data_IF_146523522155
#
_entry.id   IF_146523522155
#
_cell.length_a   1.000
_cell.length_b   1.000
_cell.length_c   1.000
_cell.angle_alpha   90.00
_cell.angle_beta   90.00
_cell.angle_gamma   90.00
#
_symmetry.space_group_name_H-M   'P 1'
#
loop_
_entity.id
_entity.type
_entity.pdbx_description
1 polymer ?
#
# COMPACT_ATOMS: atom_id res chain seq x y z
N UNK A 1 19.00 20.57 21.75
CA UNK A 1 17.14 21.50 22.08
C UNK A 1 16.38 21.03 21.69
N UNK A 2 15.31 20.96 22.08
CA UNK A 2 14.21 20.42 21.83
C UNK A 2 13.15 21.11 22.28
N UNK A 3 11.87 21.56 21.54
CA UNK A 3 10.62 22.01 21.93
C UNK A 3 10.67 22.63 20.73
N UNK A 4 9.45 22.32 19.93
CA UNK A 4 7.88 22.32 20.82
C UNK A 4 6.68 21.32 20.54
N UNK A 5 6.19 21.04 21.23
CA UNK A 5 4.52 20.23 21.03
C UNK A 5 3.71 21.15 21.48
N UNK A 6 2.33 20.58 21.21
CA UNK A 6 1.00 21.62 22.34
C UNK A 6 0.52 22.82 21.53
N UNK A 7 -0.07 23.05 20.89
CA UNK A 7 -1.14 23.92 20.39
C UNK A 7 -2.28 23.21 19.92
N UNK A 8 -3.72 23.31 19.85
CA UNK A 8 -4.65 23.96 20.85
C UNK A 8 -5.70 23.07 20.74
N UNK A 9 -6.31 22.07 21.61
CA UNK A 9 -7.64 21.78 21.61
C UNK A 9 -8.89 23.33 22.02
N UNK A 10 -9.30 23.47 21.93
CA UNK A 10 -10.86 24.57 21.95
C UNK A 10 -11.53 24.86 20.93
N UNK A 11 -12.31 24.40 20.29
CA UNK A 11 -13.52 24.62 19.86
C UNK A 11 -14.57 23.55 19.33
N UNK A 12 -15.17 23.45 20.87
CA UNK A 12 -16.53 22.92 21.33
C UNK A 12 -16.98 24.41 21.65
N UNK A 13 -18.72 24.48 21.31
CA UNK A 13 -20.25 25.11 22.16
C UNK A 13 -19.77 26.85 21.59
N UNK A 14 -20.19 26.89 20.36
CA UNK A 14 -21.33 28.13 20.44
C UNK A 14 -22.69 28.27 19.66
N UNK A 15 -23.19 28.42 20.32
CA UNK A 15 -24.93 28.90 19.47
C UNK A 15 -25.76 28.17 19.45
N UNK A 16 -27.03 27.46 21.01
CA UNK A 16 -27.96 27.41 20.68
C UNK A 16 -28.61 29.03 20.78
N UNK A 17 -29.59 28.54 19.57
CA UNK A 17 -31.29 29.24 20.74
C UNK A 17 -31.61 30.50 19.33
N UNK A 18 -32.91 30.08 19.47
CA UNK A 18 -34.07 30.75 18.63
C UNK A 18 -34.63 30.77 17.33
N UNK A 19 -35.28 30.14 16.83
CA UNK A 19 -37.00 30.85 16.73
C UNK A 19 -37.75 29.55 16.22
N UNK A 20 -38.77 29.44 16.83
CA UNK A 20 -39.97 28.86 15.81
C UNK A 20 -40.53 29.10 14.18
N UNK A 21 -41.27 28.22 14.09
CA UNK A 21 -42.58 28.28 13.47
C UNK A 21 -43.29 27.65 13.14
N UNK A 22 -44.71 27.11 13.16
CA UNK A 22 -45.55 27.04 12.83
C UNK A 22 -46.20 25.09 12.83
N UNK A 23 -46.73 24.44 13.63
CA UNK A 23 -47.42 23.72 13.72
C UNK A 23 -48.48 24.02 12.14
N UNK A 24 -48.39 22.87 11.16
CA UNK A 24 -49.87 22.87 10.58
C UNK A 24 -50.00 21.22 10.79
N UNK A 25 -51.86 21.18 11.29
CA UNK A 25 -52.28 19.57 11.67
C UNK A 25 -52.68 19.54 10.12
N UNK A 26 -52.05 18.46 9.46
CA UNK A 26 -52.83 17.60 8.52
C UNK A 26 -53.26 16.32 9.07
N UNK A 27 -54.41 16.53 8.45
CA UNK A 27 -55.82 14.78 8.70
C UNK A 27 -55.75 14.11 7.70
N UNK A 28 -55.28 13.36 8.28
CA UNK A 28 -55.75 11.76 6.81
C UNK A 28 -55.28 11.77 5.84
N UNK A 29 -54.05 10.45 5.37
CA UNK A 29 -54.08 9.70 4.75
C UNK A 29 -53.92 8.63 4.96
N UNK A 30 -54.45 7.17 5.59
CA UNK A 30 -53.55 6.14 5.81
C UNK A 30 -51.96 5.89 4.60
N UNK A 31 -51.41 5.40 5.12
CA UNK A 31 -49.58 5.39 4.67
C UNK A 31 -50.24 3.66 3.99
N UNK A 32 -50.74 3.82 2.57
CA UNK A 32 -50.06 2.47 2.14
C UNK A 32 -48.76 2.11 2.49
N UNK A 33 -48.47 0.79 2.90
CA UNK A 33 -47.35 -0.25 3.42
C UNK A 33 -46.28 0.62 2.27
N UNK A 34 -45.39 0.98 3.33
CA UNK A 34 -44.07 1.77 3.04
C UNK A 34 -43.23 0.21 2.67
N UNK A 35 -42.91 -0.34 1.43
CA UNK A 35 -42.27 -1.55 1.37
C UNK A 35 -40.38 -1.60 1.85
N UNK A 36 -40.67 -2.45 2.89
CA UNK A 36 -39.18 -1.87 3.69
C UNK A 36 -37.83 -1.91 2.96
N UNK A 37 -37.28 -1.25 2.34
CA UNK A 37 -35.69 -0.82 1.48
C UNK A 37 -35.13 -2.15 1.78
N UNK A 38 -34.36 -2.52 0.21
CA UNK A 38 -33.63 -3.83 0.99
C UNK A 38 -32.62 -3.91 1.67
N UNK A 39 -32.52 -4.32 2.75
CA UNK A 39 -31.52 -4.79 3.48
C UNK A 39 -30.51 -4.41 3.27
N UNK A 40 -29.26 -3.76 3.57
CA UNK A 40 -27.73 -4.40 3.30
C UNK A 40 -27.35 -5.96 3.06
N UNK A 41 -27.23 -6.32 2.08
CA UNK A 41 -26.69 -7.07 1.75
C UNK A 41 -25.56 -7.93 2.41
N UNK A 42 -25.74 -9.13 3.34
CA UNK A 42 -24.52 -9.45 4.45
C UNK A 42 -23.28 -9.53 3.58
N UNK A 43 -21.94 -8.74 3.70
CA UNK A 43 -20.98 -9.17 3.03
C UNK A 43 -20.77 -10.20 2.86
N UNK A 44 -20.33 -10.92 1.41
CA UNK A 44 -19.64 -11.80 0.88
C UNK A 44 -18.33 -13.07 1.72
N UNK A 45 -19.18 -14.31 2.41
CA UNK A 45 -18.31 -14.76 2.75
C UNK A 45 -16.71 -14.85 2.01
N UNK A 46 -15.71 -15.29 3.67
CA UNK A 46 -14.04 -15.30 2.93
C UNK A 46 -13.50 -16.33 1.66
N UNK A 47 -14.32 -17.21 1.40
CA UNK A 47 -13.84 -17.71 0.51
C UNK A 47 -14.58 -17.93 -0.97
N UNK A 48 -15.46 -16.80 -1.41
CA UNK A 48 -16.44 -16.79 -1.79
C UNK A 48 -15.59 -14.94 -2.59
N UNK A 49 -15.04 -14.05 -1.89
CA UNK A 49 -14.06 -13.22 -1.94
C UNK A 49 -12.63 -13.48 -2.61
N UNK A 50 -11.93 -15.06 -1.75
CA UNK A 50 -10.60 -15.17 -2.39
C UNK A 50 -11.12 -16.06 -3.80
N UNK A 51 -12.04 -16.74 -4.38
CA UNK A 51 -11.98 -16.94 -5.61
C UNK A 51 -12.20 -15.88 -6.89
N UNK A 52 -13.10 -14.95 -5.73
CA UNK A 52 -13.15 -13.46 -6.98
C UNK A 52 -12.47 -13.11 -7.26
N UNK A 53 -11.36 -12.76 -5.84
CA UNK A 53 -9.42 -12.25 -5.98
C UNK A 53 -9.02 -13.05 -7.62
N UNK A 54 -9.14 -14.28 -7.26
CA UNK A 54 -8.16 -15.30 -7.88
C UNK A 54 -8.87 -15.18 -8.98
N UNK A 55 -9.78 -15.33 -9.83
CA UNK A 55 -10.57 -14.53 -10.98
C UNK A 55 -10.07 -12.94 -11.58
N UNK A 56 -9.83 -12.20 -10.60
CA UNK A 56 -9.37 -11.05 -10.94
C UNK A 56 -7.35 -11.09 -11.35
N UNK A 57 -7.23 -11.24 -10.36
CA UNK A 57 -5.69 -11.79 -10.55
C UNK A 57 -5.20 -12.41 -11.96
N UNK A 58 -5.95 -13.68 -12.18
CA UNK A 58 -6.03 -14.48 -13.71
C UNK A 58 -5.83 -13.64 -14.56
N UNK A 59 -6.60 -12.53 -14.32
CA UNK A 59 -7.26 -11.45 -15.57
C UNK A 59 -6.10 -10.33 -15.56
N UNK A 60 -5.48 -10.19 -14.96
CA UNK A 60 -4.23 -8.82 -14.59
C UNK A 60 -5.35 -7.76 -13.83
N UNK A 61 -6.75 -8.38 -13.00
CA UNK A 61 -7.37 -6.81 -12.53
C UNK A 61 -6.45 -6.82 -11.08
N UNK A 62 -5.14 -6.21 -11.32
CA UNK A 62 -4.84 -6.15 -10.38
C UNK A 62 -5.15 -5.69 -8.75
N UNK A 63 -5.60 -4.36 -8.95
CA UNK A 63 -6.39 -3.35 -8.37
C UNK A 63 -7.37 -4.16 -7.86
N UNK A 64 -8.36 -4.53 -8.23
CA UNK A 64 -9.51 -5.24 -7.98
C UNK A 64 -8.91 -6.43 -7.04
N UNK A 65 -8.09 -7.15 -7.65
CA UNK A 65 -7.67 -8.72 -7.04
C UNK A 65 -7.32 -8.17 -5.74
N UNK A 66 -6.46 -6.99 -4.91
CA UNK A 66 -5.83 -6.96 -3.93
C UNK A 66 -7.01 -6.20 -3.12
N UNK A 67 -7.99 -5.85 -3.43
CA UNK A 67 -9.36 -5.26 -2.67
C UNK A 67 -9.64 -6.61 -2.36
N UNK A 68 -10.14 -7.19 -2.95
CA UNK A 68 -10.73 -8.68 -2.55
C UNK A 68 -9.84 -9.85 -1.83
N UNK A 69 -8.59 -9.77 -2.10
CA UNK A 69 -8.25 -10.70 -1.05
C UNK A 69 -7.82 -9.91 0.42
N UNK A 70 -7.73 -8.95 0.59
CA UNK A 70 -7.56 -8.40 1.94
C UNK A 70 -8.60 -8.81 2.35
N UNK A 71 -9.94 -8.02 1.89
CA UNK A 71 -11.23 -8.39 2.84
C UNK A 71 -11.05 -10.25 3.04
N UNK A 72 -11.11 -10.88 1.89
CA UNK A 72 -11.00 -12.18 2.14
C UNK A 72 -10.33 -12.87 3.42
N UNK A 73 -8.97 -12.47 3.22
CA UNK A 73 -7.83 -12.64 4.34
C UNK A 73 -8.38 -12.52 5.63
N UNK A 74 -8.57 -11.10 5.83
CA UNK A 74 -9.26 -10.44 7.56
C UNK A 74 -10.05 -11.26 8.01
N UNK A 75 -11.16 -12.49 6.84
CA UNK A 75 -12.14 -13.36 7.57
C UNK A 75 -11.71 -14.57 7.66
N UNK A 76 -10.82 -15.43 6.87
CA UNK A 76 -10.29 -16.27 7.02
C UNK A 76 -9.00 -17.01 7.62
N UNK A 77 -9.24 -17.99 8.45
CA UNK A 77 -8.56 -18.59 9.50
C UNK A 77 -7.11 -19.11 8.85
N UNK A 78 -6.35 -19.46 9.40
CA UNK A 78 -5.23 -20.21 8.98
C UNK A 78 -5.05 -21.34 8.19
N UNK A 79 -4.72 -21.27 6.67
CA UNK A 79 -4.98 -22.62 6.33
C UNK A 79 -4.44 -22.42 4.79
N UNK A 80 -3.76 -23.70 3.97
CA UNK A 80 -3.48 -23.64 2.75
C UNK A 80 -4.33 -22.39 1.57
N UNK A 81 -5.36 -22.49 1.61
CA UNK A 81 -5.84 -21.29 0.89
C UNK A 81 -5.53 -19.72 1.17
N UNK A 82 -5.36 -19.70 2.28
CA UNK A 82 -5.08 -18.17 2.84
C UNK A 82 -3.33 -18.01 2.92
N UNK A 83 -2.90 -18.93 2.84
CA UNK A 83 -0.74 -19.14 2.43
C UNK A 83 -1.32 -19.18 0.62
N UNK A 84 -1.94 -19.49 -0.16
CA UNK A 84 -2.02 -18.93 -1.02
C UNK A 84 -2.56 -17.47 -2.06
N UNK A 85 -3.58 -16.96 -1.01
CA UNK A 85 -4.15 -15.64 -1.06
C UNK A 85 -3.31 -14.78 -0.65
N UNK A 86 -2.46 -14.95 0.29
CA UNK A 86 -0.84 -14.18 0.89
C UNK A 86 -0.15 -14.08 0.09
N UNK A 87 0.21 -15.25 -0.81
CA UNK A 87 1.44 -15.21 -1.77
C UNK A 87 0.95 -14.27 -3.20
N UNK A 88 -0.21 -14.79 -3.81
CA UNK A 88 -1.16 -13.80 -4.91
C UNK A 88 -0.86 -12.55 -4.33
N UNK A 89 -1.83 -12.28 -3.16
CA UNK A 89 -1.67 -10.50 -2.99
C UNK A 89 -0.38 -10.08 -2.69
N UNK A 90 1.01 -10.27 -2.25
CA UNK A 90 1.77 -9.63 -2.67
C UNK A 90 2.28 -9.55 -4.11
N UNK A 91 2.12 -10.48 -4.73
CA UNK A 91 2.40 -10.79 -6.05
C UNK A 91 1.50 -9.40 -7.26
N UNK A 92 0.24 -9.35 -6.56
CA UNK A 92 -0.68 -8.56 -7.24
C UNK A 92 -0.18 -6.97 -6.63
N UNK A 93 0.56 -6.59 -5.54
CA UNK A 93 1.09 -5.59 -5.20
C UNK A 93 2.02 -5.03 -6.49
N UNK A 94 3.27 -6.05 -6.33
CA UNK A 94 4.22 -5.99 -7.43
C UNK A 94 3.79 -5.25 -8.76
N UNK A 95 2.88 -6.32 -8.99
CA UNK A 95 2.18 -6.80 -10.87
C UNK A 95 1.74 -5.31 -11.37
N UNK A 96 0.82 -4.66 -10.28
CA UNK A 96 -0.09 -3.30 -10.82
C UNK A 96 1.02 -2.48 -11.43
N UNK A 97 0.66 -2.33 -13.09
CA UNK A 97 1.39 -1.70 -13.83
C UNK A 97 1.59 -0.10 -13.37
N UNK A 98 0.83 0.34 -12.64
CA UNK A 98 1.18 2.09 -12.58
C UNK A 98 2.05 2.49 -11.34
N UNK A 99 1.94 1.30 -10.43
CA UNK A 99 2.88 1.87 -9.17
C UNK A 99 3.61 0.68 -8.12
N UNK A 100 4.07 -0.62 -8.67
CA UNK A 100 4.16 -1.62 -7.88
C UNK A 100 4.84 -0.88 -6.34
N UNK A 101 4.33 -1.91 -5.08
CA UNK A 101 4.46 -1.21 -3.98
C UNK A 101 4.70 -2.77 -3.04
N UNK A 102 6.44 -2.60 -3.86
CA UNK A 102 7.09 -3.41 -2.66
C UNK A 102 7.16 -3.45 -1.35
N UNK A 103 7.37 -2.55 -0.61
CA UNK A 103 6.97 -2.53 0.89
C UNK A 103 6.03 -3.27 1.24
N UNK A 104 4.87 -3.19 0.73
CA UNK A 104 3.34 -4.02 1.28
C UNK A 104 3.66 -5.58 0.47
N UNK A 105 4.30 -5.45 -0.11
CA UNK A 105 4.59 -6.96 -0.91
C UNK A 105 5.69 -7.57 0.16
N UNK A 106 6.70 -7.53 0.41
CA UNK A 106 8.29 -7.59 1.15
C UNK A 106 7.16 -7.74 2.53
N UNK A 107 6.33 -7.14 3.43
CA UNK A 107 5.71 -7.24 4.10
C UNK A 107 4.58 -8.83 4.64
N UNK A 108 3.45 -8.96 3.34
CA UNK A 108 3.23 -9.67 3.38
C UNK A 108 4.34 -11.08 2.82
N UNK A 109 4.71 -11.22 2.28
CA UNK A 109 5.93 -12.51 2.12
C UNK A 109 6.86 -12.70 3.48
N UNK A 110 7.14 -11.57 4.09
CA UNK A 110 7.41 -11.97 5.31
C UNK A 110 6.70 -12.40 6.40
N UNK A 111 5.11 -12.19 6.30
CA UNK A 111 4.13 -12.83 7.14
C UNK A 111 4.02 -13.91 6.46
N UNK A 112 3.72 -14.45 5.20
CA UNK A 112 4.18 -15.86 5.11
C UNK A 112 4.92 -16.66 5.23
N UNK A 113 6.21 -16.39 5.09
CA UNK A 113 7.39 -17.09 5.67
C UNK A 113 7.37 -17.51 7.60
N UNK A 114 6.85 -16.66 7.89
CA UNK A 114 7.00 -16.49 9.69
C UNK A 114 5.13 -17.56 10.01
N UNK A 115 4.33 -17.79 9.38
CA UNK A 115 2.86 -18.32 9.90
C UNK A 115 2.70 -19.72 8.95
N UNK A 116 3.71 -19.75 7.87
CA UNK A 116 3.45 -20.98 7.13
C UNK A 116 5.11 -21.37 6.94
N UNK A 117 5.86 -22.33 8.16
CA UNK A 117 7.12 -22.84 8.53
C UNK A 117 7.45 -23.79 7.67
N UNK A 118 6.46 -24.58 7.55
CA UNK A 118 6.70 -25.58 6.88
C UNK A 118 5.14 -25.73 5.39
N UNK A 119 5.18 -24.55 4.68
CA UNK A 119 4.39 -24.20 3.98
C UNK A 119 4.74 -24.58 2.41
N UNK A 120 3.80 -24.52 1.82
CA UNK A 120 4.38 -25.06 -0.08
C UNK A 120 5.09 -23.72 -0.42
N UNK A 121 4.52 -22.56 -0.48
CA UNK A 121 4.75 -21.40 -0.71
C UNK A 121 6.05 -20.62 0.66
N UNK A 122 6.66 -20.97 1.11
CA UNK A 122 7.54 -20.49 1.61
C UNK A 122 8.75 -20.66 1.10
N UNK A 123 9.30 -21.81 0.19
CA UNK A 123 10.54 -21.45 -0.43
C UNK A 123 10.62 -20.30 -1.67
N UNK A 124 9.52 -20.20 -2.28
CA UNK A 124 9.31 -18.98 -3.26
C UNK A 124 9.46 -18.17 -2.99
N UNK A 125 8.34 -17.65 -1.24
CA UNK A 125 8.66 -16.17 -0.73
C UNK A 125 9.74 -15.99 -0.40
N UNK A 126 10.83 -17.49 0.14
CA UNK A 126 11.62 -16.73 0.84
C UNK A 126 12.88 -16.38 0.02
N UNK A 127 12.85 -16.99 -1.85
CA UNK A 127 13.45 -16.37 -2.92
C UNK A 127 13.14 -15.17 -2.93
N UNK A 128 11.84 -14.89 -3.24
CA UNK A 128 11.53 -13.60 -3.73
C UNK A 128 12.04 -12.21 -2.86
N UNK A 129 12.02 -12.58 -1.40
CA UNK A 129 12.32 -11.53 -0.56
C UNK A 129 14.11 -11.38 -0.81
N UNK A 130 14.96 -12.60 -1.31
CA UNK A 130 15.98 -12.75 -1.59
C UNK A 130 16.80 -11.80 -2.11
N UNK A 131 15.73 -12.30 -3.42
CA UNK A 131 16.02 -11.00 -4.61
C UNK A 131 15.82 -10.26 -4.67
N UNK A 132 15.04 -9.69 -3.93
CA UNK A 132 14.68 -8.03 -3.54
C UNK A 132 15.33 -7.05 -2.96
N UNK A 133 16.09 -8.41 -1.60
CA UNK A 133 16.96 -7.20 -1.27
C UNK A 133 18.40 -6.84 -1.99
N UNK A 134 18.81 -8.47 -2.75
CA UNK A 134 19.72 -8.32 -3.78
C UNK A 134 19.67 -7.56 -4.51
N UNK A 135 18.58 -6.93 -5.24
CA UNK A 135 18.42 -5.62 -5.74
C UNK A 135 18.99 -4.36 -5.00
N UNK A 136 18.31 -4.20 -4.05
CA UNK A 136 18.12 -3.30 -3.44
C UNK A 136 19.41 -2.89 -2.82
N UNK A 137 20.45 -3.59 -2.96
CA UNK A 137 22.05 -3.46 -2.24
C UNK A 137 22.64 -2.74 -4.03
N UNK A 138 22.45 -3.74 -4.90
CA UNK A 138 22.81 -3.74 -6.13
C UNK A 138 22.39 -1.79 -6.84
N UNK A 139 21.57 -1.52 -6.28
CA UNK A 139 20.98 -0.11 -6.69
C UNK A 139 21.65 0.89 -5.55
N UNK A 140 21.84 0.46 -4.36
CA UNK A 140 22.31 1.30 -3.60
C UNK A 140 24.16 1.38 -3.87
N UNK A 141 24.59 0.06 -4.48
CA UNK A 141 25.96 0.07 -5.24
C UNK A 141 25.93 1.32 -5.81
N UNK A 142 25.52 0.80 -7.53
CA UNK A 142 25.20 1.61 -8.43
C UNK A 142 25.60 3.17 -7.86
N UNK A 143 24.13 3.42 -7.23
CA UNK A 143 24.35 5.10 -6.83
C UNK A 143 25.62 5.37 -6.32
N UNK A 144 26.06 4.59 -5.15
CA UNK A 144 27.71 5.15 -4.64
C UNK A 144 28.48 5.02 -5.96
N UNK A 145 28.91 4.12 -6.79
CA UNK A 145 29.60 4.23 -7.49
C UNK A 145 29.66 5.42 -8.23
N UNK A 146 28.35 5.69 -8.91
CA UNK A 146 27.96 7.09 -9.84
C UNK A 146 28.12 8.54 -8.91
N UNK A 147 28.53 8.65 -7.94
CA UNK A 147 29.02 9.55 -6.73
C UNK A 147 30.33 9.55 -6.84
N UNK A 148 31.16 8.46 -7.02
CA UNK A 148 32.34 8.27 -6.97
C UNK A 148 33.02 8.65 -8.78
N UNK A 149 32.20 8.47 -9.62
CA UNK A 149 32.94 8.64 -10.88
C UNK A 149 32.91 10.12 -10.58
N UNK A 150 31.62 10.84 -10.84
CA UNK A 150 31.14 12.50 -10.02
C UNK A 150 32.82 13.27 -9.95
N UNK A 151 32.64 13.03 -8.79
CA UNK A 151 33.58 13.53 -7.78
C UNK A 151 35.61 13.25 -8.88
N UNK A 152 35.61 12.16 -9.26
CA UNK A 152 37.05 11.62 -9.68
C UNK A 152 36.86 12.70 -11.21
N UNK A 153 35.62 12.90 -11.76
CA UNK A 153 35.48 13.74 -12.99
C UNK A 153 35.95 15.22 -12.80
N UNK A 154 35.22 15.34 -11.41
CA UNK A 154 35.61 17.04 -10.95
C UNK A 154 37.08 17.20 -10.76
N UNK A 155 37.37 16.37 -9.55
CA UNK A 155 38.53 16.71 -9.79
C UNK A 155 39.71 16.34 -10.60
N UNK A 156 39.44 15.63 -11.94
CA UNK A 156 40.57 15.64 -12.95
C UNK A 156 40.45 16.89 -13.74
N UNK A 157 38.98 17.56 -13.45
CA UNK A 157 38.91 18.36 -14.51
C UNK A 157 39.51 19.86 -13.64
N UNK A 158 39.54 19.96 -12.17
CA UNK A 158 40.34 20.83 -11.44
C UNK A 158 41.90 20.83 -11.76
N UNK A 159 42.35 19.43 -11.97
CA UNK A 159 43.64 19.54 -12.20
C UNK A 159 44.10 19.91 -13.59
N UNK A 160 43.11 19.38 -14.69
CA UNK A 160 43.51 19.84 -16.33
C UNK A 160 43.57 21.62 -16.41
N UNK A 161 43.05 22.22 -15.29
CA UNK A 161 42.80 23.44 -15.12
C UNK A 161 43.78 24.23 -14.89
N UNK A 162 44.31 23.24 -13.69
CA UNK A 162 46.28 23.79 -12.92
C UNK A 162 46.79 24.02 -13.70
N UNK A 163 47.06 22.33 -14.64
CA UNK A 163 48.19 22.23 -15.68
C UNK A 163 48.11 23.29 -16.66
N UNK A 164 46.72 23.36 -17.42
CA UNK A 164 46.48 24.72 -18.66
C UNK A 164 47.20 26.06 -17.92
N UNK A 165 46.53 26.33 -16.50
CA UNK A 165 46.87 27.95 -15.80
C UNK A 165 48.72 27.64 -15.83
N UNK A 166 48.83 26.49 -15.76
CA UNK A 166 50.59 26.43 -15.42
C UNK A 166 51.63 26.96 -17.00
N UNK A 167 50.89 26.39 -18.11
CA UNK A 167 51.40 26.31 -19.13
C UNK A 167 51.28 27.89 -19.81
N UNK A 168 49.97 28.44 -19.68
CA UNK A 168 49.89 30.03 -19.96
C UNK A 168 50.45 30.96 -19.52
N UNK A 169 51.47 31.21 -18.34
CA UNK A 169 52.52 32.02 -17.62
C UNK A 169 53.54 32.27 -18.38
N UNK A 170 53.79 32.93 -19.22
CA UNK A 170 55.13 33.51 -19.70
C UNK A 170 56.15 33.85 -18.82
#
# INVERSE_FOLDING_TARGET
MRTKRIATVAIWMILALASCQKKTTRVAAPPAASTPAPRPASPPPSPALLERADRAFSTGAYDDAIRDYEQGLRLSPPSNDREQALFRLSLAYVLRSANPDWPRATMLLKQLVDEYPSGVLKPPAALILSLHSELDQLAADSRTRDQRIRQLSSELDRMKQIDAQRRTRP
#
